data_IF_507774516683
#
_entry.id   IF_507774516683
#
_cell.length_a   1.000
_cell.length_b   1.000
_cell.length_c   1.000
_cell.angle_alpha   90.00
_cell.angle_beta   90.00
_cell.angle_gamma   90.00
#
_symmetry.space_group_name_H-M   'P 1'
#
loop_
_entity.id
_entity.type
_entity.pdbx_description
1 polymer ?
#
# COMPACT_ATOMS: atom_id res chain seq x y z
N UNK A 1 84.50 20.83 31.83
CA UNK A 1 83.23 21.58 31.75
C UNK A 1 82.78 20.37 30.61
N UNK A 2 81.57 20.19 31.35
CA UNK A 2 81.19 19.05 30.49
C UNK A 2 79.59 19.05 29.37
N UNK A 3 79.70 18.71 28.28
CA UNK A 3 78.87 19.28 27.27
C UNK A 3 77.01 19.04 27.75
N UNK A 4 76.13 19.92 27.72
CA UNK A 4 75.04 20.58 27.24
C UNK A 4 74.36 18.85 26.23
N UNK A 5 73.31 18.39 26.79
CA UNK A 5 72.81 17.09 26.26
C UNK A 5 71.04 17.73 26.37
N UNK A 6 71.28 17.75 24.32
CA UNK A 6 69.79 18.53 23.76
C UNK A 6 68.79 17.43 24.19
N UNK A 7 67.93 17.56 25.08
CA UNK A 7 66.67 16.67 24.81
C UNK A 7 65.40 16.81 24.54
N UNK A 8 65.46 16.34 23.10
CA UNK A 8 64.14 16.97 22.33
C UNK A 8 62.72 15.46 22.80
N UNK A 9 61.56 15.56 23.24
CA UNK A 9 60.95 14.80 23.76
C UNK A 9 59.52 15.20 24.36
N UNK A 10 58.56 14.81 23.24
CA UNK A 10 56.90 15.07 23.71
C UNK A 10 56.45 16.34 23.18
N UNK A 11 56.48 16.35 21.66
CA UNK A 11 55.42 15.00 20.86
C UNK A 11 54.51 14.69 21.39
N UNK A 12 53.28 15.97 21.03
CA UNK A 12 51.82 14.95 20.73
C UNK A 12 50.92 14.77 21.71
N UNK A 13 50.49 16.01 22.45
CA UNK A 13 48.86 15.84 22.76
C UNK A 13 47.75 15.59 22.04
N UNK A 14 47.77 14.34 22.40
CA UNK A 14 46.87 13.17 21.83
C UNK A 14 45.32 13.34 22.62
N UNK A 15 44.61 14.38 22.25
CA UNK A 15 43.53 15.36 22.22
C UNK A 15 42.62 15.12 21.40
N UNK A 16 42.30 13.78 21.15
CA UNK A 16 41.20 13.04 20.33
C UNK A 16 40.55 11.87 20.53
N UNK A 17 39.76 12.06 22.21
CA UNK A 17 39.18 11.03 22.65
C UNK A 17 38.03 11.46 23.29
N UNK A 18 36.86 11.58 22.29
CA UNK A 18 35.21 10.65 22.35
C UNK A 18 34.74 10.26 20.96
N UNK A 19 35.20 9.88 20.41
CA UNK A 19 33.72 8.90 19.46
C UNK A 19 32.91 8.36 20.69
N UNK A 20 31.68 9.40 20.94
CA UNK A 20 30.80 8.67 22.01
C UNK A 20 30.56 8.01 21.15
N UNK A 21 30.11 6.33 21.28
CA UNK A 21 29.56 5.13 20.74
C UNK A 21 28.41 5.29 21.92
N UNK A 22 26.86 5.44 21.08
CA UNK A 22 25.75 5.80 22.14
C UNK A 22 25.09 4.49 21.73
N UNK A 23 25.62 3.47 22.51
CA UNK A 23 25.00 2.20 22.34
C UNK A 23 23.51 2.29 22.64
N UNK A 24 22.12 3.09 23.19
CA UNK A 24 21.19 2.96 23.71
C UNK A 24 20.50 3.66 22.24
N UNK A 25 21.12 4.72 21.65
CA UNK A 25 20.29 4.75 20.10
C UNK A 25 20.81 3.86 19.13
N UNK A 26 21.79 3.10 19.26
CA UNK A 26 21.45 1.84 18.32
C UNK A 26 21.03 1.03 18.60
N UNK A 27 19.81 1.14 19.62
CA UNK A 27 19.80 -0.38 20.21
C UNK A 27 17.72 0.10 20.19
N UNK A 28 17.54 1.27 20.37
CA UNK A 28 16.53 2.08 20.02
C UNK A 28 15.88 2.10 18.49
N UNK A 29 17.38 2.21 17.31
CA UNK A 29 17.13 2.71 16.11
C UNK A 29 16.54 1.11 15.78
N UNK A 30 17.25 -0.17 15.91
CA UNK A 30 17.43 -1.35 15.43
C UNK A 30 15.78 -2.22 15.73
N UNK A 31 15.81 -2.12 17.40
CA UNK A 31 14.15 -1.97 17.27
C UNK A 31 13.01 -1.80 16.60
N UNK A 32 12.90 -0.40 16.44
CA UNK A 32 12.19 0.83 15.58
C UNK A 32 12.04 -0.06 14.68
N UNK A 33 13.27 -0.24 13.95
CA UNK A 33 12.85 -0.40 12.19
C UNK A 33 13.03 -1.93 12.40
N UNK A 34 13.24 -2.54 13.14
CA UNK A 34 12.58 -3.96 13.22
C UNK A 34 10.86 -4.37 13.56
N UNK A 35 10.46 -3.37 13.64
CA UNK A 35 8.90 -3.18 14.32
C UNK A 35 8.16 -2.77 13.38
N UNK A 36 8.72 -1.52 12.59
CA UNK A 36 8.15 -0.99 11.61
C UNK A 36 7.98 -2.25 10.29
N UNK A 37 9.48 -2.91 9.99
CA UNK A 37 9.46 -4.00 8.98
C UNK A 37 8.42 -5.40 9.23
N UNK A 38 8.32 -5.71 10.45
CA UNK A 38 7.71 -6.09 11.09
C UNK A 38 5.95 -6.25 11.01
N UNK A 39 5.54 -4.54 11.09
CA UNK A 39 4.09 -4.28 11.04
C UNK A 39 3.97 -4.18 9.05
N UNK A 40 5.00 -3.55 8.50
CA UNK A 40 4.49 -4.14 7.03
C UNK A 40 4.36 -5.21 6.80
N UNK A 41 5.23 -6.47 7.10
CA UNK A 41 5.00 -7.74 6.87
C UNK A 41 3.72 -8.29 7.23
N UNK A 42 3.11 -8.07 8.14
CA UNK A 42 1.99 -8.69 9.01
C UNK A 42 0.70 -7.72 8.16
N UNK A 43 0.68 -6.51 7.65
CA UNK A 43 -0.16 -5.87 6.74
C UNK A 43 -0.02 -6.34 5.50
N UNK A 44 1.01 -6.61 4.64
CA UNK A 44 0.63 -6.99 3.27
C UNK A 44 0.51 -8.22 3.57
N UNK A 45 0.64 -9.53 4.05
CA UNK A 45 -0.07 -10.34 4.83
C UNK A 45 -1.39 -10.65 4.85
N UNK A 46 -2.07 -9.87 5.95
CA UNK A 46 -3.16 -9.94 6.21
C UNK A 46 -4.02 -9.48 5.24
N UNK A 47 -3.74 -8.32 4.38
CA UNK A 47 -4.11 -8.11 3.16
C UNK A 47 -4.59 -9.15 2.16
N UNK A 48 -3.17 -9.51 1.84
CA UNK A 48 -3.19 -10.92 0.62
C UNK A 48 -4.14 -11.84 1.16
N UNK A 49 -4.02 -12.43 2.69
CA UNK A 49 -5.42 -13.53 3.40
C UNK A 49 -6.85 -12.74 3.08
N UNK A 50 -7.03 -11.72 3.00
CA UNK A 50 -8.38 -11.30 3.01
C UNK A 50 -8.47 -11.38 1.53
N UNK A 51 -7.84 -10.59 0.42
CA UNK A 51 -8.03 -10.64 -0.69
C UNK A 51 -8.28 -12.62 -1.03
N UNK A 52 -7.45 -13.20 -0.83
CA UNK A 52 -7.12 -14.60 -0.94
C UNK A 52 -9.08 -15.14 -0.44
N UNK A 53 -9.56 -14.58 0.84
CA UNK A 53 -10.47 -15.15 0.92
C UNK A 53 -11.64 -14.49 0.32
N UNK A 54 -11.88 -13.61 0.24
CA UNK A 54 -12.77 -12.91 -0.87
C UNK A 54 -12.74 -13.54 -2.52
N UNK A 55 -11.90 -13.66 -2.95
CA UNK A 55 -11.43 -14.65 -4.07
C UNK A 55 -12.37 -16.16 -3.85
N UNK A 56 -11.82 -16.91 -2.88
CA UNK A 56 -12.41 -18.20 -2.90
C UNK A 56 -13.80 -18.62 -2.00
N UNK A 57 -13.76 -17.98 -1.29
CA UNK A 57 -14.68 -18.54 0.05
C UNK A 57 -16.04 -17.40 0.04
N UNK A 58 -15.23 -16.21 0.08
CA UNK A 58 -16.73 -14.90 -0.16
C UNK A 58 -16.68 -14.14 -1.52
N UNK A 59 -17.16 -14.81 -2.43
CA UNK A 59 -17.01 -14.61 -4.07
C UNK A 59 -18.22 -13.25 -4.23
N UNK A 60 -19.20 -13.15 -3.08
CA UNK A 60 -20.01 -12.13 -2.96
C UNK A 60 -19.40 -10.73 -2.38
N UNK A 61 -18.37 -10.89 -1.51
CA UNK A 61 -18.04 -9.73 -0.18
C UNK A 61 -17.77 -8.48 -1.17
N UNK A 62 -16.80 -8.16 -2.83
CA UNK A 62 -16.65 -7.75 -3.32
C UNK A 62 -17.49 -6.88 -4.26
N UNK A 63 -19.00 -7.61 -4.24
CA UNK A 63 -19.72 -6.86 -5.33
C UNK A 63 -20.49 -5.34 -5.31
N UNK A 64 -20.24 -5.04 -3.92
CA UNK A 64 -20.62 -3.53 -3.69
C UNK A 64 -19.62 -2.58 -4.18
N UNK A 65 -18.47 -2.96 -4.97
CA UNK A 65 -17.77 -1.85 -6.26
C UNK A 65 -18.58 -1.94 -7.07
N UNK A 66 -19.10 -2.55 -7.19
CA UNK A 66 -20.09 -2.66 -8.89
C UNK A 66 -21.11 -1.72 -8.95
N UNK A 67 -21.68 -0.42 -7.88
CA UNK A 67 -22.03 0.33 -8.12
C UNK A 67 -22.01 1.55 -8.94
N UNK A 68 -21.21 1.44 -10.40
CA UNK A 68 -20.94 2.56 -11.00
C UNK A 68 -22.29 2.35 -11.15
N UNK A 69 -22.95 3.91 -11.47
CA UNK A 69 -24.44 4.35 -11.47
C UNK A 69 -24.90 4.24 -13.14
N UNK A 70 -26.16 3.79 -13.13
CA UNK A 70 -26.42 3.67 -14.88
C UNK A 70 -26.56 5.22 -15.15
N UNK A 71 -26.38 5.49 -16.84
CA UNK A 71 -26.20 6.82 -16.87
C UNK A 71 -28.01 7.04 -16.92
N UNK A 72 -27.89 8.53 -16.39
CA UNK A 72 -29.02 9.12 -16.14
C UNK A 72 -29.79 9.20 -17.17
N UNK A 73 -31.05 9.08 -17.35
CA UNK A 73 -31.84 8.93 -18.54
C UNK A 73 -32.32 10.65 -18.84
N UNK A 74 -32.59 10.63 -20.29
CA UNK A 74 -32.46 12.27 -20.59
C UNK A 74 -34.14 12.60 -20.12
N UNK A 75 -35.19 11.86 -20.32
CA UNK A 75 -36.58 11.76 -19.78
C UNK A 75 -36.53 11.92 -18.47
N UNK A 76 -37.22 12.99 -17.97
CA UNK A 76 -37.69 12.58 -16.72
C UNK A 76 -38.52 11.93 -16.44
N UNK A 77 -38.70 10.90 -15.21
CA UNK A 77 -39.83 10.13 -14.80
C UNK A 77 -41.03 10.96 -14.86
N UNK A 78 -41.47 12.50 -14.85
CA UNK A 78 -43.14 13.06 -15.09
C UNK A 78 -43.41 12.92 -16.59
N UNK A 79 -42.58 12.87 -17.53
CA UNK A 79 -42.88 13.19 -19.01
C UNK A 79 -43.24 11.51 -19.34
N UNK A 80 -42.37 10.41 -18.71
CA UNK A 80 -42.66 9.14 -18.88
C UNK A 80 -44.12 8.37 -18.74
N UNK A 81 -45.00 9.31 -18.01
CA UNK A 81 -46.04 8.96 -17.94
C UNK A 81 -47.00 9.71 -18.83
N UNK A 82 -46.73 11.26 -19.18
CA UNK A 82 -47.55 11.92 -19.96
C UNK A 82 -47.46 10.81 -21.90
N UNK A 83 -46.12 9.94 -22.34
CA UNK A 83 -45.98 9.21 -23.20
C UNK A 83 -47.40 8.36 -23.32
N UNK A 84 -47.62 7.60 -22.10
CA UNK A 84 -48.76 6.78 -22.29
C UNK A 84 -49.93 7.51 -22.86
N UNK A 85 -50.34 8.41 -22.74
CA UNK A 85 -51.61 9.46 -23.30
C UNK A 85 -51.03 9.96 -24.92
N UNK A 86 -50.21 9.31 -24.80
CA UNK A 86 -50.12 9.98 -26.71
C UNK A 86 -49.49 10.83 -27.12
N UNK A 87 -48.71 11.60 -26.21
CA UNK A 87 -48.09 13.07 -26.68
C UNK A 87 -46.64 12.34 -27.65
N UNK A 88 -46.60 12.63 -28.91
CA UNK A 88 -45.15 12.22 -29.30
C UNK A 88 -43.86 12.68 -29.32
N UNK A 89 -43.13 12.43 -29.28
CA UNK A 89 -41.46 12.95 -29.05
C UNK A 89 -41.24 13.21 -30.15
N UNK A 90 -40.45 14.59 -30.04
CA UNK A 90 -39.87 15.55 -30.56
C UNK A 90 -38.45 14.39 -31.64
N UNK A 91 -38.17 14.69 -32.95
CA UNK A 91 -36.83 13.87 -33.19
C UNK A 91 -35.24 14.11 -32.49
N UNK A 92 -35.33 14.94 -31.79
CA UNK A 92 -34.25 15.44 -30.96
C UNK A 92 -34.39 14.24 -29.59
N UNK A 93 -36.01 14.14 -28.91
CA UNK A 93 -35.85 13.32 -28.24
C UNK A 93 -35.62 11.94 -28.02
N UNK A 94 -36.51 11.25 -29.33
CA UNK A 94 -35.73 10.36 -29.74
C UNK A 94 -34.34 9.75 -30.36
N UNK A 95 -33.59 10.75 -30.91
CA UNK A 95 -32.20 10.60 -30.81
C UNK A 95 -31.30 11.11 -29.62
N UNK A 96 -31.96 11.68 -28.32
CA UNK A 96 -31.45 11.48 -27.08
C UNK A 96 -32.03 9.69 -26.34
N UNK A 97 -32.60 9.40 -26.51
CA UNK A 97 -33.08 7.72 -26.01
C UNK A 97 -32.49 6.94 -26.78
N UNK A 98 -32.06 6.91 -28.04
CA UNK A 98 -31.43 6.38 -28.94
C UNK A 98 -29.90 6.18 -28.08
N UNK A 99 -28.94 7.40 -27.77
CA UNK A 99 -28.21 7.52 -27.73
C UNK A 99 -27.66 7.25 -26.22
N UNK A 100 -28.71 7.29 -24.98
CA UNK A 100 -29.33 6.91 -24.00
C UNK A 100 -29.01 5.35 -23.59
N UNK A 101 -29.50 4.71 -24.84
CA UNK A 101 -30.00 3.35 -25.02
C UNK A 101 -28.91 2.70 -24.60
N UNK A 102 -27.69 3.26 -25.91
CA UNK A 102 -26.65 2.75 -26.37
C UNK A 102 -25.51 2.58 -25.18
N UNK A 103 -25.57 4.13 -24.46
CA UNK A 103 -24.99 4.05 -23.49
C UNK A 103 -25.42 3.27 -22.18
N UNK A 104 -27.03 2.94 -22.12
CA UNK A 104 -26.98 2.21 -21.11
C UNK A 104 -26.45 0.40 -21.28
N UNK A 105 -26.29 0.42 -22.62
CA UNK A 105 -25.99 -1.10 -23.22
C UNK A 105 -24.68 -1.29 -22.89
N UNK A 106 -23.97 -0.38 -23.50
CA UNK A 106 -22.40 -0.69 -22.46
C UNK A 106 -22.15 -0.11 -20.98
N UNK A 107 -23.14 0.25 -20.54
CA UNK A 107 -22.90 0.13 -19.24
C UNK A 107 -23.30 -0.71 -18.53
N UNK A 108 -24.24 -2.00 -18.66
CA UNK A 108 -24.29 -3.17 -18.21
C UNK A 108 -23.49 -3.96 -18.73
N UNK A 109 -22.90 -3.88 -20.12
CA UNK A 109 -22.20 -5.16 -20.41
C UNK A 109 -20.79 -4.84 -19.62
N UNK A 110 -20.43 -3.39 -19.08
CA UNK A 110 -19.25 -3.23 -18.52
C UNK A 110 -19.41 -3.42 -16.94
N UNK A 111 -20.60 -3.08 -16.13
CA UNK A 111 -21.30 -3.65 -14.95
C UNK A 111 -21.01 -5.19 -14.45
N UNK A 112 -21.56 -5.80 -15.93
CA UNK A 112 -21.81 -7.20 -15.73
C UNK A 112 -19.99 -8.20 -15.95
N UNK A 113 -19.23 -6.93 -16.22
CA UNK A 113 -17.88 -7.38 -16.53
C UNK A 113 -16.95 -7.63 -15.27
N UNK A 114 -16.00 -8.76 -15.44
CA UNK A 114 -15.27 -8.87 -13.82
C UNK A 114 -13.68 -7.93 -14.00
N UNK A 115 -13.95 -7.41 -14.84
CA UNK A 115 -12.60 -6.57 -15.13
C UNK A 115 -12.42 -5.31 -14.06
N UNK A 116 -13.26 -4.40 -13.16
CA UNK A 116 -13.38 -3.68 -12.59
C UNK A 116 -12.80 -4.56 -10.83
N UNK A 117 -13.67 -5.88 -10.98
CA UNK A 117 -12.98 -6.69 -9.79
C UNK A 117 -11.19 -6.98 -9.87
N UNK A 118 -11.42 -7.60 -10.90
CA UNK A 118 -9.75 -8.34 -11.50
C UNK A 118 -8.78 -7.42 -11.05
N UNK A 119 -8.71 -6.10 -11.72
CA UNK A 119 -8.30 -4.75 -11.70
C UNK A 119 -7.85 -4.28 -10.32
N UNK A 120 -8.95 -4.49 -9.24
CA UNK A 120 -8.68 -4.05 -7.95
C UNK A 120 -8.18 -4.88 -7.54
N UNK A 121 -8.48 -6.22 -7.36
CA UNK A 121 -7.55 -7.50 -6.70
C UNK A 121 -6.23 -7.29 -7.27
N UNK A 122 -5.63 -7.37 -8.31
CA UNK A 122 -4.47 -6.86 -8.73
C UNK A 122 -3.52 -5.76 -8.54
N UNK A 123 -4.55 -4.69 -8.00
CA UNK A 123 -4.39 -3.43 -7.03
C UNK A 123 -3.91 -3.85 -5.69
N UNK A 124 -4.80 -4.54 -4.92
CA UNK A 124 -4.70 -5.08 -3.58
C UNK A 124 -3.55 -5.99 -3.64
N UNK A 125 -2.93 -7.17 -4.66
CA UNK A 125 -2.47 -7.49 -4.48
C UNK A 125 -0.58 -7.24 -4.79
N UNK A 126 -0.74 -6.22 -5.19
CA UNK A 126 0.33 -5.27 -6.48
C UNK A 126 1.36 -4.84 -5.08
N UNK A 127 0.30 -4.12 -3.95
CA UNK A 127 -0.03 -3.28 -2.73
C UNK A 127 1.02 -4.12 -1.79
N UNK A 128 -0.07 -5.73 -1.41
CA UNK A 128 0.13 -5.96 -0.65
C UNK A 128 1.56 -6.72 -1.01
N UNK A 129 1.99 -7.42 -2.00
CA UNK A 129 3.26 -8.01 -2.35
C UNK A 129 4.21 -6.71 -2.39
N UNK A 130 4.06 -5.32 -2.55
CA UNK A 130 5.15 -4.47 -2.08
C UNK A 130 5.65 -4.54 -0.57
N UNK A 131 4.31 -4.52 0.32
CA UNK A 131 4.93 -4.43 1.47
C UNK A 131 5.42 -5.25 1.98
N UNK A 132 5.30 -6.46 1.53
CA UNK A 132 6.21 -7.66 1.76
C UNK A 132 7.32 -7.46 1.24
N UNK A 133 7.54 -7.48 0.43
CA UNK A 133 9.26 -7.15 -0.50
C UNK A 133 9.45 -6.08 0.47
N UNK A 134 9.33 -5.09 0.82
CA UNK A 134 10.15 -4.16 1.43
C UNK A 134 10.58 -4.20 2.89
N UNK A 135 9.11 -5.10 3.87
CA UNK A 135 8.89 -5.58 5.08
C UNK A 135 9.96 -6.28 5.72
N UNK A 136 10.25 -7.60 4.83
CA UNK A 136 10.65 -8.99 4.87
C UNK A 136 12.06 -8.66 5.16
N UNK A 137 13.08 -7.98 3.94
CA UNK A 137 14.33 -7.85 3.84
C UNK A 137 14.83 -7.03 5.43
N UNK A 138 14.05 -5.71 5.45
CA UNK A 138 13.80 -4.48 6.55
C UNK A 138 13.73 -5.31 8.03
N UNK A 139 12.97 -6.20 7.86
CA UNK A 139 12.34 -7.07 9.41
C UNK A 139 13.97 -8.36 9.61
N UNK A 140 14.01 -8.80 8.55
CA UNK A 140 15.16 -9.82 8.58
C UNK A 140 16.69 -9.47 9.03
N UNK A 141 16.74 -8.06 8.29
CA UNK A 141 17.80 -7.48 8.44
C UNK A 141 18.00 -7.22 9.99
N UNK A 142 17.27 -6.26 10.39
CA UNK A 142 17.38 -5.51 11.47
C UNK A 142 17.16 -6.86 13.00
N UNK A 143 16.47 -7.61 12.64
CA UNK A 143 16.49 -9.00 13.18
C UNK A 143 17.51 -9.68 13.63
N UNK A 144 18.03 -9.89 12.56
CA UNK A 144 19.47 -10.90 12.22
C UNK A 144 20.30 -10.41 13.15
N UNK A 145 20.73 -9.05 13.42
CA UNK A 145 21.74 -8.01 14.44
C UNK A 145 21.11 -8.24 15.58
N UNK A 146 20.20 -7.88 16.02
CA UNK A 146 19.43 -7.89 17.61
C UNK A 146 19.55 -9.21 17.42
N UNK A 147 19.44 -10.39 17.05
CA UNK A 147 19.72 -11.90 17.44
C UNK A 147 21.21 -11.97 17.40
N UNK A 148 21.67 -11.46 16.99
CA UNK A 148 24.19 -11.52 17.03
C UNK A 148 24.00 -11.17 18.69
N UNK A 149 23.80 -9.95 18.74
CA UNK A 149 24.09 -8.91 19.63
C UNK A 149 24.08 -9.74 20.64
N UNK A 150 22.50 -10.16 21.17
CA UNK A 150 21.68 -10.90 22.36
C UNK A 150 22.33 -12.62 22.84
N UNK A 151 23.06 -13.09 21.85
CA UNK A 151 23.72 -14.14 21.56
C UNK A 151 25.44 -13.93 22.37
N UNK A 152 25.87 -12.94 22.04
CA UNK A 152 26.98 -13.01 22.12
C UNK A 152 27.75 -12.05 23.73
N UNK A 153 26.25 -11.86 24.20
CA UNK A 153 25.95 -10.65 25.77
C UNK A 153 25.96 -12.13 26.54
N UNK A 154 25.20 -13.42 26.34
CA UNK A 154 24.82 -14.57 26.88
C UNK A 154 26.01 -15.55 27.07
N UNK A 155 27.00 -15.35 26.12
CA UNK A 155 28.28 -15.82 26.12
C UNK A 155 30.03 -14.89 26.69
N UNK A 156 29.44 -13.91 26.88
CA UNK A 156 30.45 -13.49 28.11
C UNK A 156 30.15 -13.50 29.42
#
# INVERSE_FOLDING_TARGET
MNKKKINKKNVGDKNVKSKGHHPLIRTIYLYLFALIGLALLITGTVRLVNMGLKALIFTKADNYLRMEAPPIAPVGMERIEELQDGVQLSEEQLSMIDNWLEDYQAWQKNVSGNEGLISSRQREASTSISLILVGLPLYLFHWSIIRRETKAAKSA
#
